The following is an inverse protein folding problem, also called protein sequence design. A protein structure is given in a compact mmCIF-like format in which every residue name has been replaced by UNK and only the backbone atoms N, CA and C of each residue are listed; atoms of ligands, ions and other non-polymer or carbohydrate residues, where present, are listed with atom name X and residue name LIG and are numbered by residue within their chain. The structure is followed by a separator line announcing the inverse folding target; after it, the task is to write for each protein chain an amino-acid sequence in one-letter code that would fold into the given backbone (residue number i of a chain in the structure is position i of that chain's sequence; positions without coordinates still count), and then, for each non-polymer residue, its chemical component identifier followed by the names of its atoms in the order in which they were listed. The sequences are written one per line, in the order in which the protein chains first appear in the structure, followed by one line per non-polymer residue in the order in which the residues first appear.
data_IF_025511755892
#
_entry.id   IF_025511755892
#
_cell.length_a   1.000
_cell.length_b   1.000
_cell.length_c   1.000
_cell.angle_alpha   90.00
_cell.angle_beta   90.00
_cell.angle_gamma   90.00
#
_symmetry.space_group_name_H-M   'P 1'
#
loop_
_entity.id
_entity.type
_entity.pdbx_description
1 polymer ?
#
# COMPACT_ATOMS: atom_id res chain seq x y z
N UNK A 1 8.32 -5.91 5.16
CA UNK A 1 7.38 -5.17 4.55
C UNK A 1 7.16 -5.18 3.44
N UNK A 2 5.89 -5.48 3.02
CA UNK A 2 5.57 -5.52 1.27
C UNK A 2 5.50 -3.77 0.83
N UNK A 3 6.49 -3.58 -0.16
CA UNK A 3 6.58 -2.43 -1.37
C UNK A 3 5.56 -2.80 -2.76
N UNK A 4 5.29 -2.14 -3.84
CA UNK A 4 4.67 -2.04 -4.75
C UNK A 4 5.41 -0.91 -5.47
N UNK A 5 5.83 -1.68 -6.57
CA UNK A 5 5.68 -0.48 -8.01
C UNK A 5 4.54 -0.12 -8.09
N UNK A 6 4.21 1.13 -8.11
CA UNK A 6 2.96 2.07 -8.96
C UNK A 6 3.39 3.12 -9.46
N UNK A 7 2.45 3.42 -10.38
CA UNK A 7 2.88 4.34 -11.72
C UNK A 7 1.48 5.53 -11.05
N UNK A 8 2.10 7.01 -10.59
CA UNK A 8 0.93 8.03 -10.00
C UNK A 8 1.50 8.92 -11.17
N UNK A 9 -0.05 9.03 -11.49
CA UNK A 9 0.45 10.44 -12.62
C UNK A 9 1.87 9.78 -14.20
N UNK A 10 2.90 10.04 -13.93
CA UNK A 10 4.33 9.75 -15.38
C UNK A 10 5.20 9.59 -13.85
N UNK A 11 5.20 9.60 -12.96
CA UNK A 11 6.29 8.68 -11.93
C UNK A 11 5.97 7.67 -11.53
N UNK A 12 6.85 6.43 -11.57
CA UNK A 12 6.41 5.28 -10.74
C UNK A 12 7.39 5.74 -9.38
N UNK A 13 6.90 5.17 -8.40
CA UNK A 13 7.05 5.26 -7.04
C UNK A 13 6.65 4.13 -6.00
N UNK A 14 7.91 3.50 -5.24
CA UNK A 14 7.25 2.77 -4.29
C UNK A 14 6.78 2.69 -3.43
N UNK A 15 5.27 1.88 -2.89
CA UNK A 15 4.48 2.65 -2.23
C UNK A 15 3.81 1.41 -1.78
N UNK A 16 3.08 1.51 -0.56
CA UNK A 16 2.37 0.01 0.00
C UNK A 16 1.69 -0.27 -1.01
N UNK A 17 0.94 -1.41 -1.19
CA UNK A 17 -0.15 -2.57 -2.07
C UNK A 17 -1.53 -1.28 -1.38
N UNK A 18 -2.50 -0.62 -2.70
CA UNK A 18 -2.62 0.07 -2.54
C UNK A 18 -3.79 0.13 -3.57
N UNK A 19 -5.54 0.51 -3.59
CA UNK A 19 -6.39 0.45 -4.88
C UNK A 19 -7.54 0.78 -4.60
N UNK A 20 -8.11 1.64 -5.35
CA UNK A 20 -9.29 2.81 -5.22
C UNK A 20 -10.49 1.92 -5.04
N UNK A 21 -11.06 2.79 -4.10
CA UNK A 21 -12.08 1.66 -3.15
C UNK A 21 -13.25 1.93 -4.18
N UNK A 22 -14.18 0.60 -4.33
CA UNK A 22 -15.08 1.01 -5.13
C UNK A 22 -16.59 1.13 -4.89
N UNK A 23 -17.88 1.55 -5.07
CA UNK A 23 -19.05 1.42 -4.54
C UNK A 23 -19.57 -0.03 -4.22
N UNK A 24 -20.27 -0.26 -2.89
CA UNK A 24 -20.36 -1.24 -2.27
C UNK A 24 -19.20 -2.64 -1.36
N UNK A 25 -18.44 -2.07 -1.26
CA UNK A 25 -17.15 -2.42 -0.79
C UNK A 25 -16.85 -2.25 0.56
N UNK A 26 -16.38 -2.34 1.65
CA UNK A 26 -15.77 -1.70 2.52
C UNK A 26 -13.94 -1.62 2.82
N UNK A 27 -14.31 -0.57 3.06
CA UNK A 27 -12.20 -0.28 3.44
C UNK A 27 -11.31 -1.47 3.58
N UNK A 28 -11.58 -2.38 4.36
CA UNK A 28 -10.91 -3.39 4.89
C UNK A 28 -10.91 -4.44 3.51
N UNK A 29 -12.46 -4.73 2.67
CA UNK A 29 -12.40 -5.16 1.69
C UNK A 29 -11.46 -5.22 0.48
N UNK A 30 -11.71 -3.50 0.35
CA UNK A 30 -10.67 -2.88 -0.52
C UNK A 30 -9.18 -3.31 -0.43
N UNK A 31 -8.71 -3.34 1.40
CA UNK A 31 -7.46 -3.42 0.88
C UNK A 31 -6.94 -5.22 0.76
N UNK A 32 -8.23 -5.66 1.11
CA UNK A 32 -7.84 -7.70 1.02
C UNK A 32 -7.88 -7.63 -0.60
N UNK A 33 -8.78 -7.06 -1.01
CA UNK A 33 -8.47 -6.63 -3.18
C UNK A 33 -6.93 -6.43 -3.32
N UNK A 34 -6.41 -5.70 -3.01
CA UNK A 34 -5.36 -5.14 -3.29
C UNK A 34 -4.21 -6.27 -2.74
N UNK A 35 -4.16 -6.37 -2.02
CA UNK A 35 -3.23 -7.68 -1.55
C UNK A 35 -3.43 -8.93 -2.68
N UNK A 36 -4.78 -9.29 -2.86
CA UNK A 36 -4.81 -10.56 -3.98
C UNK A 36 -4.35 -9.90 -5.31
N UNK A 37 -4.57 -8.99 -5.54
CA UNK A 37 -3.78 -7.87 -7.09
C UNK A 37 -2.59 -7.75 -7.21
N UNK A 38 -1.84 -7.96 -5.69
CA UNK A 38 -0.28 -7.89 -5.94
C UNK A 38 0.28 -9.21 -5.71
N UNK A 39 -0.42 -10.02 -5.03
CA UNK A 39 0.26 -11.00 -4.86
C UNK A 39 -0.25 -12.58 -5.02
N UNK A 40 -1.69 -12.31 -5.55
CA UNK A 40 -2.27 -13.22 -5.91
C UNK A 40 -2.52 -14.07 -4.97
N UNK A 41 -3.06 -15.50 -5.44
CA UNK A 41 -4.12 -16.65 -4.72
C UNK A 41 -2.76 -17.30 -3.73
N UNK A 42 -1.53 -17.18 -4.14
CA UNK A 42 -0.72 -17.78 -3.15
C UNK A 42 0.06 -17.06 -1.90
N UNK A 43 -0.49 -15.69 -1.89
CA UNK A 43 0.01 -15.56 -0.74
C UNK A 43 -1.60 -15.35 0.14
N UNK A 44 -1.70 -15.78 1.63
CA UNK A 44 -2.96 -15.91 2.49
C UNK A 44 -2.27 -14.54 3.24
N UNK A 45 -2.81 -13.25 3.06
CA UNK A 45 -2.79 -11.98 4.35
C UNK A 45 -4.06 -12.22 5.28
N UNK A 46 -3.95 -11.61 6.42
CA UNK A 46 -5.62 -11.74 7.39
C UNK A 46 -5.42 -10.18 7.53
N UNK A 47 -6.26 -9.32 7.33
CA UNK A 47 -6.45 -7.99 7.79
C UNK A 47 -6.57 -7.66 9.26
N UNK A 48 -5.90 -7.28 9.93
CA UNK A 48 -6.32 -6.96 11.15
C UNK A 48 -7.33 -5.76 11.94
N UNK A 49 -8.53 -6.56 12.10
CA UNK A 49 -9.45 -5.54 12.62
C UNK A 49 -9.78 -4.94 11.13
N UNK A 50 -11.13 -3.95 11.54
CA UNK A 50 -12.23 -3.47 10.91
C UNK A 50 -11.43 -1.55 10.79
N UNK A 51 -10.96 -1.61 11.60
CA UNK A 51 -10.14 -0.06 11.76
C UNK A 51 -9.35 0.62 11.10
N UNK A 52 -9.07 1.37 10.46
CA UNK A 52 -7.63 2.04 9.61
C UNK A 52 -6.55 2.05 10.81
N UNK A 53 -5.18 1.89 10.54
CA UNK A 53 -4.21 1.58 11.22
C UNK A 53 -4.00 3.68 11.28
N UNK A 54 -4.19 4.16 9.70
CA UNK A 54 -3.34 5.57 9.78
C UNK A 54 -4.17 6.35 8.50
N UNK A 55 -3.71 7.33 8.23
CA UNK A 55 -3.92 7.58 6.97
C UNK A 55 -2.89 8.86 6.72
N UNK A 56 -2.82 8.45 4.98
CA UNK A 56 -2.00 9.88 4.37
C UNK A 56 -2.82 10.27 3.70
N UNK A 57 -2.78 11.17 3.42
CA UNK A 57 -3.32 12.24 2.51
C UNK A 57 -2.63 13.34 1.08
N UNK A 58 -2.74 13.24 0.17
CA UNK A 58 -1.72 13.89 -0.44
C UNK A 58 -2.69 14.92 -1.31
N UNK A 59 -2.21 15.62 -2.37
CA UNK A 59 -2.77 16.50 -3.04
C UNK A 59 -1.67 15.95 -4.53
N UNK A 60 -3.09 15.93 -5.59
CA UNK A 60 -2.18 15.79 -6.76
C UNK A 60 -0.98 16.54 -7.24
N UNK A 61 -0.04 16.69 -8.21
CA UNK A 61 0.62 17.55 -9.19
C UNK A 61 -0.33 18.35 -9.57
N UNK A 62 0.06 19.92 -9.52
CA UNK A 62 -1.05 20.46 -10.01
C UNK A 62 -1.25 19.96 -11.96
N UNK A 63 -0.40 19.43 -12.38
CA UNK A 63 -0.55 19.22 -13.91
C UNK A 63 -1.86 17.95 -13.87
N UNK A 64 -2.15 17.37 -13.04
CA UNK A 64 -3.37 16.16 -13.16
C UNK A 64 -4.53 16.77 -11.97
N UNK A 65 -4.54 17.79 -11.74
CA UNK A 65 -5.89 18.29 -10.86
C UNK A 65 -6.79 18.51 -11.59
N UNK A 66 -7.80 18.39 -11.26
CA UNK A 66 -9.38 18.54 -11.74
C UNK A 66 -10.07 19.16 -11.09
N UNK A 67 -11.47 20.25 -10.86
CA UNK A 67 -12.30 20.25 -9.99
C UNK A 67 -12.48 19.29 -8.99
N UNK A 68 -12.78 18.00 -9.88
CA UNK A 68 -13.37 16.87 -8.86
C UNK A 68 -12.16 16.00 -8.54
N UNK A 69 -11.03 16.08 -8.73
CA UNK A 69 -9.94 15.12 -8.29
C UNK A 69 -8.78 15.93 -7.95
N UNK A 70 -8.62 16.59 -6.70
CA UNK A 70 -7.57 17.64 -5.65
C UNK A 70 -6.70 16.59 -5.24
N UNK A 71 -6.61 15.51 -5.10
CA UNK A 71 -6.26 14.44 -4.68
C UNK A 71 -6.29 13.24 -4.00
N UNK A 72 -5.65 12.66 -2.89
CA UNK A 72 -6.23 10.80 -2.74
C UNK A 72 -6.01 10.54 -0.84
N UNK A 73 -6.81 10.03 -0.48
CA UNK A 73 -6.64 9.79 1.06
C UNK A 73 -6.55 8.36 0.77
N UNK A 74 -5.27 7.73 0.90
CA UNK A 74 -5.01 6.21 1.60
C UNK A 74 -5.30 6.15 2.98
N UNK A 75 -5.99 4.83 3.27
CA UNK A 75 -6.22 4.28 4.59
C UNK A 75 -4.97 3.25 4.82
N UNK A 76 -4.49 2.85 5.74
CA UNK A 76 -4.01 2.04 6.11
C UNK A 76 -4.25 0.68 6.45
N UNK A 77 -4.26 -0.13 6.23
CA UNK A 77 -4.85 -1.31 6.75
C UNK A 77 -3.20 -2.39 7.50
N UNK A 78 -3.39 -3.05 8.40
CA UNK A 78 -2.27 -4.01 9.00
C UNK A 78 -2.82 -5.25 8.74
N UNK A 79 -1.97 -6.00 8.59
CA UNK A 79 -2.01 -7.84 8.56
C UNK A 79 -1.37 -8.33 8.33
N UNK A 80 -1.85 -9.26 8.99
CA UNK A 80 -0.68 -10.88 8.90
C UNK A 80 -0.89 -11.49 8.11
N UNK A 81 0.78 -11.94 7.31
CA UNK A 81 1.33 -12.57 6.17
C UNK A 81 0.90 -14.57 7.03
N UNK A 82 -0.50 -14.88 6.78
CA UNK A 82 -0.34 -16.34 7.05
C UNK A 82 0.57 -17.52 6.66
N UNK A 83 0.40 -17.31 5.56
CA UNK A 83 1.36 -18.62 4.83
C UNK A 83 1.33 -17.86 3.33
N UNK A 84 2.51 -18.25 2.87
CA UNK A 84 2.60 -17.92 1.55
C UNK A 84 4.01 -18.00 1.04
N UNK A 85 3.68 -18.77 -0.24
CA UNK A 85 5.23 -19.60 -1.00
C UNK A 85 5.63 -18.28 -1.90
N UNK A 86 6.81 -17.42 -1.18
CA UNK A 86 7.09 -16.24 -1.78
C UNK A 86 8.45 -16.50 -2.91
N UNK A 87 8.62 -18.01 -3.05
CA UNK A 87 9.11 -18.37 -4.12
C UNK A 87 8.48 -18.44 -5.56
N UNK A 88 7.30 -18.75 -5.99
CA UNK A 88 6.50 -19.10 -6.45
C UNK A 88 5.69 -17.93 -7.45
N UNK A 89 5.46 -17.06 -6.41
CA UNK A 89 5.33 -15.46 -6.87
C UNK A 89 6.53 -15.47 -8.03
N UNK A 90 6.34 -15.42 -9.24
CA UNK A 90 7.29 -15.04 -9.83
C UNK A 90 7.24 -13.90 -9.99
N UNK A 91 9.03 -13.37 -9.69
CA UNK A 91 9.66 -12.24 -8.88
C UNK A 91 9.36 -11.31 -10.06
N UNK A 92 8.26 -10.53 -10.30
CA UNK A 92 7.72 -9.64 -10.99
C UNK A 92 8.09 -8.72 -10.40
N UNK A 93 9.18 -7.90 -11.47
CA UNK A 93 10.14 -6.42 -10.98
C UNK A 93 9.33 -5.37 -10.01
N UNK A 94 8.08 -5.75 -9.66
CA UNK A 94 7.22 -4.43 -9.37
C UNK A 94 7.03 -4.90 -7.80
N UNK A 95 7.43 -5.46 -6.98
CA UNK A 95 6.94 -5.74 -5.74
C UNK A 95 8.49 -5.54 -4.99
N UNK A 96 8.62 -5.77 -3.59
CA UNK A 96 9.56 -5.89 -3.09
C UNK A 96 9.49 -5.76 -1.55
N UNK A 97 10.23 -6.86 -0.88
CA UNK A 97 9.78 -7.22 0.77
C UNK A 97 11.40 -6.31 1.74
N UNK A 98 11.16 -5.27 2.15
CA UNK A 98 11.80 -4.40 2.98
C UNK A 98 12.05 -4.38 4.73
N UNK A 99 12.90 -4.42 5.19
CA UNK A 99 12.99 -3.96 6.99
C UNK A 99 12.53 -2.84 7.11
N UNK A 100 12.13 -2.07 8.24
CA UNK A 100 12.06 -0.97 8.30
C UNK A 100 12.75 -0.17 8.66
N UNK A 101 14.29 -0.61 8.55
CA UNK A 101 15.34 0.46 8.30
C UNK A 101 15.45 0.78 6.57
N UNK A 102 15.06 -0.03 6.19
CA UNK A 102 15.87 0.17 4.21
C UNK A 102 13.95 1.16 3.64
N UNK A 103 12.90 1.02 4.60
CA UNK A 103 12.14 2.09 4.16
C UNK A 103 11.89 3.41 3.85
N UNK A 104 12.97 4.15 3.73
CA UNK A 104 14.49 5.31 4.30
C UNK A 104 14.33 5.40 2.83
N UNK A 105 15.18 4.34 1.85
CA UNK A 105 15.32 4.46 0.56
C UNK A 105 14.85 4.62 -0.13
N UNK A 106 13.50 3.97 -0.13
CA UNK A 106 12.30 3.54 -1.28
C UNK A 106 11.13 4.95 -1.15
N UNK A 107 11.02 4.94 0.12
CA UNK A 107 9.58 6.08 0.26
C UNK A 107 9.76 7.42 0.24
N UNK A 108 9.14 8.26 0.05
CA UNK A 108 9.10 9.71 0.23
C UNK A 108 9.14 9.65 1.47
N UNK A 109 10.13 11.02 2.00
CA UNK A 109 10.28 11.07 3.69
C UNK A 109 8.76 11.76 4.10
N UNK A 110 7.98 12.68 3.80
CA UNK A 110 6.35 12.70 3.74
C UNK A 110 5.60 11.04 3.92
N UNK A 111 5.68 10.64 3.48
CA UNK A 111 4.81 9.15 3.63
C UNK A 111 5.44 8.15 4.50
N UNK A 112 6.72 8.07 4.53
CA UNK A 112 8.04 7.29 5.38
C UNK A 112 6.99 7.49 6.80
N UNK A 113 7.34 9.35 7.45
CA UNK A 113 6.68 9.75 8.44
C UNK A 113 5.45 9.00 8.81
N UNK A 114 4.27 9.09 7.93
CA UNK A 114 3.45 8.17 8.25
C UNK A 114 3.32 7.35 8.62
N UNK A 115 3.81 6.36 7.57
CA UNK A 115 3.63 4.95 7.67
C UNK A 115 4.72 4.34 9.15
N UNK A 116 5.85 5.06 9.62
CA UNK A 116 6.75 5.15 10.84
C UNK A 116 5.33 5.16 12.02
N UNK A 117 4.48 6.00 11.91
CA UNK A 117 3.60 6.01 12.78
C UNK A 117 3.06 5.66 13.29
N UNK A 118 2.24 4.43 12.79
CA UNK A 118 1.83 3.38 12.44
C UNK A 118 2.83 1.68 13.06
N UNK A 119 4.01 1.43 12.18
CA UNK A 119 4.47 0.68 12.61
C UNK A 119 5.09 0.49 14.15
N UNK A 120 4.86 -0.82 14.59
CA UNK A 120 5.09 -0.91 15.53
C UNK A 120 7.16 -1.17 15.58
N UNK A 121 7.74 -0.72 16.27
CA UNK A 121 9.09 -1.34 17.12
C UNK A 121 8.76 -2.29 17.99
N UNK A 122 9.22 -3.49 18.07
CA UNK A 122 9.12 -4.88 18.83
C UNK A 122 10.02 -5.15 18.76
#
# INVERSE_FOLDING_TARGET
MLLVKQKIGNQDLWLLPQAEWQPGETLRSTAERAMATFLGDHVQAKILGNAPSGIYKYKFPRAIRTEDNLGAKVFFFKAFLQSGDLSQTELKKDYLWVTKDELGDYLKPEYLKKVNGFLLDL
#
